data_IF_151589189573
#
_entry.id   IF_151589189573
#
_cell.length_a   1.000
_cell.length_b   1.000
_cell.length_c   1.000
_cell.angle_alpha   90.00
_cell.angle_beta   90.00
_cell.angle_gamma   90.00
#
_symmetry.space_group_name_H-M   'P 1'
#
loop_
_entity.id
_entity.type
_entity.pdbx_description
1 polymer ?
#
# COMPACT_ATOMS: atom_id res chain seq x y z
N UNK A 1 -1.89 11.12 -7.54
CA UNK A 1 -1.13 11.38 -5.76
C UNK A 1 -0.30 12.73 -6.01
N UNK A 2 -0.52 13.97 -5.94
CA UNK A 2 0.56 14.67 -5.86
C UNK A 2 1.50 14.56 -4.97
N UNK A 3 2.90 14.61 -4.81
CA UNK A 3 3.63 15.13 -3.60
C UNK A 3 3.27 16.67 -3.18
N UNK A 4 3.03 16.61 -1.82
CA UNK A 4 3.16 17.92 -1.50
C UNK A 4 3.84 18.93 -1.72
N UNK A 5 3.66 19.88 -1.48
CA UNK A 5 5.26 21.12 -2.02
C UNK A 5 6.12 21.11 -1.09
N UNK A 6 7.46 20.68 -1.97
CA UNK A 6 8.43 20.30 -1.26
C UNK A 6 8.58 18.59 -1.12
N UNK A 7 7.85 17.51 -0.94
CA UNK A 7 7.95 16.35 -1.22
C UNK A 7 8.80 15.88 -1.84
N UNK A 8 10.19 14.98 -2.44
CA UNK A 8 10.09 14.07 -2.99
C UNK A 8 9.08 13.26 -4.20
N UNK A 9 9.15 13.16 -5.50
CA UNK A 9 8.68 12.21 -6.15
C UNK A 9 8.58 11.02 -5.84
N UNK A 10 7.76 9.94 -6.52
CA UNK A 10 8.31 8.37 -6.12
C UNK A 10 9.32 8.13 -6.79
N UNK A 11 9.79 9.04 -7.68
CA UNK A 11 11.09 8.54 -8.94
C UNK A 11 12.43 9.20 -8.48
N UNK A 12 12.50 10.27 -8.07
CA UNK A 12 13.45 11.01 -6.64
C UNK A 12 13.55 10.15 -5.92
N UNK A 13 12.55 9.50 -5.07
CA UNK A 13 13.27 8.77 -3.63
C UNK A 13 13.71 7.59 -4.41
N UNK A 14 13.17 6.59 -5.17
CA UNK A 14 13.98 4.97 -6.21
C UNK A 14 15.27 6.08 -6.66
N UNK A 15 15.28 6.96 -7.16
CA UNK A 15 16.80 7.18 -7.68
C UNK A 15 17.49 7.48 -6.70
N UNK A 16 17.63 8.33 -5.48
CA UNK A 16 18.33 8.51 -4.30
C UNK A 16 18.28 7.14 -3.78
N UNK A 17 17.58 6.53 -3.26
CA UNK A 17 17.91 4.73 -2.70
C UNK A 17 18.67 4.21 -3.82
N UNK A 18 18.72 4.07 -4.74
CA UNK A 18 19.47 3.23 -5.90
C UNK A 18 20.96 3.91 -5.77
N UNK A 19 21.09 5.16 -5.65
CA UNK A 19 22.14 5.90 -5.66
C UNK A 19 23.31 5.41 -4.39
N UNK A 20 22.27 5.46 -3.21
CA UNK A 20 23.10 5.61 -1.77
C UNK A 20 23.51 4.45 -1.19
N UNK A 21 22.44 2.89 -1.95
CA UNK A 21 22.53 1.50 -1.26
C UNK A 21 23.14 0.76 -2.64
N UNK A 22 23.18 0.90 -3.92
CA UNK A 22 23.71 0.21 -4.94
C UNK A 22 23.15 -0.78 -5.24
N UNK A 23 21.19 -0.61 -4.88
CA UNK A 23 20.52 -1.77 -5.51
C UNK A 23 19.82 -1.27 -6.33
N UNK A 24 19.27 -2.52 -6.75
CA UNK A 24 18.08 -2.35 -7.97
C UNK A 24 17.15 -1.82 -8.00
N UNK A 25 16.45 -1.23 -8.31
CA UNK A 25 15.34 -0.45 -8.33
C UNK A 25 14.03 -0.99 -9.54
N UNK A 26 14.58 -1.42 -10.05
CA UNK A 26 13.87 -2.17 -11.51
C UNK A 26 12.37 -2.97 -11.27
N UNK A 27 12.52 -3.70 -10.16
CA UNK A 27 11.14 -4.23 -9.80
C UNK A 27 10.27 -3.34 -8.67
N UNK A 28 10.26 -1.66 -8.36
CA UNK A 28 10.26 -1.62 -7.59
C UNK A 28 8.51 -1.67 -7.83
N UNK A 29 7.85 -1.48 -9.26
CA UNK A 29 6.52 -1.26 -9.90
C UNK A 29 5.83 -3.13 -8.85
N UNK A 30 6.38 -3.98 -8.86
CA UNK A 30 6.34 -5.50 -8.21
C UNK A 30 5.93 -5.25 -6.78
N UNK A 31 7.18 -4.43 -6.07
CA UNK A 31 7.27 -4.39 -4.65
C UNK A 31 6.17 -3.59 -4.32
N UNK A 32 5.70 -2.48 -4.72
CA UNK A 32 4.50 -1.05 -4.53
C UNK A 32 3.05 -2.25 -4.94
N UNK A 33 2.64 -3.55 -5.69
CA UNK A 33 1.70 -4.12 -5.84
C UNK A 33 1.89 -5.19 -4.65
N UNK A 34 2.98 -5.71 -4.68
CA UNK A 34 3.47 -6.29 -3.84
C UNK A 34 2.88 -6.02 -2.29
N UNK A 35 3.13 -5.12 -1.85
CA UNK A 35 3.07 -4.29 -0.56
C UNK A 35 1.33 -3.81 -0.43
N UNK A 36 1.35 -3.47 -1.38
CA UNK A 36 -0.59 -3.14 -1.78
C UNK A 36 -1.16 -4.78 -1.18
N UNK A 37 -0.67 -5.72 -1.72
CA UNK A 37 -1.66 -7.30 -1.61
C UNK A 37 -1.52 -7.68 0.28
N UNK A 38 -0.06 -7.25 0.67
CA UNK A 38 0.23 -7.53 1.82
C UNK A 38 -0.65 -6.76 3.03
N UNK A 39 -0.35 -5.45 2.56
CA UNK A 39 -1.54 -4.72 3.76
C UNK A 39 -3.12 -4.82 3.74
N UNK A 40 -3.11 -5.39 2.39
CA UNK A 40 -4.79 -5.38 2.17
C UNK A 40 -5.30 -6.77 2.40
N UNK A 41 -4.42 -7.60 2.61
CA UNK A 41 -4.96 -9.39 3.57
C UNK A 41 -4.59 -8.57 5.15
N UNK A 42 -3.50 -8.11 5.61
CA UNK A 42 -4.12 -7.52 7.32
C UNK A 42 -5.23 -7.38 7.58
N UNK A 43 -5.42 -5.78 6.18
CA UNK A 43 -6.56 -4.98 7.00
C UNK A 43 -7.62 -6.20 6.97
N UNK A 44 -7.97 -7.12 6.03
CA UNK A 44 -9.56 -7.78 5.95
C UNK A 44 -9.84 -8.87 7.07
N UNK A 45 -8.39 -9.25 7.65
CA UNK A 45 -7.90 -10.16 8.44
C UNK A 45 -8.83 -9.39 9.92
N UNK A 46 -8.64 -7.63 9.98
CA UNK A 46 -9.60 -7.04 11.34
C UNK A 46 -10.91 -7.23 10.35
N UNK A 47 -11.49 -7.41 9.98
CA UNK A 47 -12.85 -7.22 8.83
C UNK A 47 -13.21 -8.35 9.17
N UNK A 48 -12.59 -9.66 8.81
CA UNK A 48 -13.15 -10.63 8.92
C UNK A 48 -13.37 -11.05 10.85
N UNK A 49 -12.97 -10.72 11.26
CA UNK A 49 -12.80 -10.65 12.87
C UNK A 49 -14.18 -9.73 13.18
N UNK A 50 -14.03 -8.58 12.64
CA UNK A 50 -15.65 -8.09 13.38
C UNK A 50 -16.70 -8.62 12.76
N UNK A 51 -16.66 -9.51 11.61
CA UNK A 51 -17.83 -10.31 10.90
C UNK A 51 -17.83 -11.28 12.13
N UNK A 52 -17.33 -12.02 12.99
CA UNK A 52 -17.27 -12.78 13.61
C UNK A 52 -17.75 -11.87 15.38
N UNK A 53 -17.92 -10.35 15.17
CA UNK A 53 -18.73 -10.35 16.24
C UNK A 53 -16.59 -9.66 17.86
N UNK A 54 -15.63 -10.04 16.82
CA UNK A 54 -14.49 -10.26 17.55
C UNK A 54 -13.40 -8.67 17.88
N UNK A 55 -14.04 -7.62 16.68
CA UNK A 55 -13.67 -6.74 16.65
C UNK A 55 -14.78 -5.42 16.49
N UNK A 56 -14.34 -4.40 16.69
CA UNK A 56 -15.29 -2.80 16.61
C UNK A 56 -15.35 -2.56 15.36
N UNK A 57 -16.54 -2.38 14.79
CA UNK A 57 -16.90 -2.80 13.51
C UNK A 57 -16.73 -1.50 12.47
N UNK A 58 -16.72 -0.16 13.07
CA UNK A 58 -16.29 1.30 12.26
C UNK A 58 -14.86 0.94 11.80
N UNK A 59 -13.80 0.53 12.79
CA UNK A 59 -12.54 0.57 12.03
C UNK A 59 -12.42 -0.89 11.40
N UNK A 60 -13.08 -1.80 11.40
CA UNK A 60 -13.18 -2.62 10.27
C UNK A 60 -13.35 -2.14 9.14
N UNK A 61 -15.60 -1.63 8.95
CA UNK A 61 -15.53 -1.18 7.62
C UNK A 61 -14.20 -0.29 7.11
N UNK A 62 -13.90 0.72 7.78
CA UNK A 62 -12.82 1.79 7.08
C UNK A 62 -11.30 0.97 6.83
N UNK A 63 -11.10 0.02 7.51
CA UNK A 63 -10.16 -0.72 7.23
C UNK A 63 -10.50 -1.38 5.56
N UNK A 64 -11.69 -2.26 5.65
CA UNK A 64 -12.30 -2.36 4.41
C UNK A 64 -12.17 -1.77 3.40
N UNK A 65 -12.83 -0.51 3.43
CA UNK A 65 -12.49 0.24 2.57
C UNK A 65 -11.32 1.43 1.79
N UNK A 66 -10.34 0.86 2.55
CA UNK A 66 -8.97 1.25 2.57
C UNK A 66 -8.45 0.37 2.07
N UNK A 67 -8.80 -1.10 2.17
CA UNK A 67 -8.15 -2.53 1.34
C UNK A 67 -8.73 -2.31 -0.05
N UNK A 68 -9.49 -2.17 -0.34
CA UNK A 68 -10.24 -1.70 -1.92
C UNK A 68 -9.09 -0.77 -2.21
N UNK A 69 -8.76 0.51 -1.99
CA UNK A 69 -8.58 1.50 -2.43
C UNK A 69 -6.53 1.18 -2.81
N UNK A 70 -6.60 0.35 -1.93
CA UNK A 70 -4.33 -0.46 -2.50
C UNK A 70 -5.04 -1.27 -3.26
N UNK A 71 -5.83 -2.03 -3.61
CA UNK A 71 -6.15 -3.19 -4.87
C UNK A 71 -6.19 -2.56 -6.07
N UNK A 72 -7.05 -1.19 -5.98
CA UNK A 72 -7.43 -0.19 -7.20
C UNK A 72 -5.72 0.17 -7.56
N UNK A 73 -4.89 0.41 -6.27
CA UNK A 73 -3.82 1.02 -6.81
C UNK A 73 -2.64 0.07 -7.18
N UNK A 74 -2.83 -1.32 -6.71
CA UNK A 74 -2.03 -2.25 -7.36
C UNK A 74 -2.59 -2.31 -8.80
N UNK A 75 -3.76 -2.57 -9.43
CA UNK A 75 -4.26 -2.82 -10.48
C UNK A 75 -3.79 -1.49 -11.52
N UNK A 76 -3.64 -0.41 -11.08
CA UNK A 76 -2.99 1.03 -11.88
C UNK A 76 -1.58 0.58 -11.94
N UNK A 77 -0.86 -0.06 -11.49
CA UNK A 77 0.74 -0.79 -11.71
C UNK A 77 0.92 -1.83 -12.29
N UNK A 78 -0.27 -2.80 -13.20
CA UNK A 78 -0.09 -3.53 -13.98
C UNK A 78 -0.02 -3.20 -15.08
#
# INVERSE_FOLDING_TARGET
MTPWDGFPTEAELAARYADITGASVADLNWCVVLACFKLGILQEGTYARAAAGQAERATADWMHATTIKLFERALSRM
#
